data_IF_888083987707
#
_entry.id   IF_888083987707
#
_cell.length_a   1.000
_cell.length_b   1.000
_cell.length_c   1.000
_cell.angle_alpha   90.00
_cell.angle_beta   90.00
_cell.angle_gamma   90.00
#
_symmetry.space_group_name_H-M   'P 1'
#
loop_
_entity.id
_entity.type
_entity.pdbx_description
1 polymer ?
#
# COMPACT_ATOMS: atom_id res chain seq x y z
N UNK A 1 6.22 21.10 -5.03
CA UNK A 1 5.86 21.85 -4.34
C UNK A 1 4.64 22.39 -5.92
N UNK A 2 5.28 23.15 -7.26
CA UNK A 2 4.80 23.55 -7.83
C UNK A 2 3.13 22.74 -8.95
N UNK A 3 3.58 21.61 -8.64
CA UNK A 3 2.74 20.25 -9.34
C UNK A 3 1.47 20.64 -8.09
N UNK A 4 1.88 20.24 -6.60
CA UNK A 4 0.49 20.64 -5.69
C UNK A 4 -0.04 21.92 -6.00
N UNK A 5 0.45 23.03 -5.83
CA UNK A 5 -0.05 24.26 -6.26
C UNK A 5 -1.02 24.69 -7.46
N UNK A 6 -0.34 24.01 -8.56
CA UNK A 6 -1.39 23.98 -9.82
C UNK A 6 -2.60 23.10 -9.62
N UNK A 7 -2.58 22.04 -8.99
CA UNK A 7 -3.78 20.81 -8.55
C UNK A 7 -4.59 21.76 -7.41
N UNK A 8 -3.76 22.45 -6.77
CA UNK A 8 -5.14 23.33 -5.58
C UNK A 8 -6.07 24.43 -6.68
N UNK A 9 -5.39 25.06 -7.50
CA UNK A 9 -5.98 25.93 -8.24
C UNK A 9 -7.05 25.62 -9.44
N UNK A 10 -6.61 24.24 -9.53
CA UNK A 10 -7.34 23.78 -10.86
C UNK A 10 -8.74 23.11 -10.07
N UNK A 11 -9.13 22.79 -8.97
CA UNK A 11 -10.04 22.11 -8.22
C UNK A 11 -10.92 23.20 -7.27
N UNK A 12 -11.67 24.11 -7.65
CA UNK A 12 -12.41 25.18 -7.12
C UNK A 12 -14.00 24.60 -7.03
N UNK A 13 -14.52 23.82 -7.58
CA UNK A 13 -15.58 23.10 -7.11
C UNK A 13 -15.81 22.20 -6.38
N UNK A 14 -17.12 22.08 -6.07
CA UNK A 14 -17.68 21.12 -4.66
C UNK A 14 -17.44 19.51 -5.19
N UNK A 15 -17.16 19.10 -4.22
CA UNK A 15 -16.50 17.53 -4.46
C UNK A 15 -14.73 17.84 -5.03
N UNK A 16 -14.14 19.00 -4.95
CA UNK A 16 -12.66 18.95 -5.30
C UNK A 16 -11.58 18.60 -4.09
N UNK A 17 -12.24 18.42 -3.04
CA UNK A 17 -11.12 17.97 -2.05
C UNK A 17 -10.63 16.45 -2.59
N UNK A 18 -11.97 15.68 -2.68
CA UNK A 18 -11.34 14.38 -2.94
C UNK A 18 -10.39 14.47 -4.52
N UNK A 19 -10.93 15.26 -5.29
CA UNK A 19 -9.73 15.35 -6.66
C UNK A 19 -8.26 15.87 -6.50
N UNK A 20 -8.00 16.62 -5.07
CA UNK A 20 -6.90 17.54 -4.76
C UNK A 20 -6.56 16.41 -4.21
N UNK A 21 -6.86 15.26 -2.99
CA UNK A 21 -6.38 14.43 -2.25
C UNK A 21 -6.15 13.21 -3.43
N UNK A 22 -6.96 12.81 -4.21
CA UNK A 22 -6.40 11.72 -5.18
C UNK A 22 -4.85 12.13 -5.80
N UNK A 23 -5.34 13.73 -6.56
CA UNK A 23 -3.76 14.26 -7.01
C UNK A 23 -2.74 14.23 -5.96
N UNK A 24 -2.75 14.62 -4.72
CA UNK A 24 -1.04 14.39 -3.46
C UNK A 24 -1.20 13.01 -3.75
N UNK A 25 -1.90 12.14 -3.18
CA UNK A 25 -1.73 10.11 -3.70
C UNK A 25 -0.41 9.90 -4.76
N UNK A 26 -1.11 10.74 -6.11
CA UNK A 26 -0.28 10.35 -7.52
C UNK A 26 1.19 11.34 -7.21
N UNK A 27 1.16 12.05 -6.99
CA UNK A 27 2.32 13.10 -6.99
C UNK A 27 3.14 12.48 -5.75
N UNK A 28 2.49 12.01 -5.00
CA UNK A 28 3.45 10.81 -3.89
C UNK A 28 3.93 9.53 -3.95
N UNK A 29 3.31 9.35 -5.29
CA UNK A 29 2.91 7.34 -5.26
C UNK A 29 2.38 6.82 -4.26
N UNK A 30 2.09 5.78 -4.68
CA UNK A 30 1.23 4.95 -3.39
C UNK A 30 1.63 3.82 -2.52
N UNK A 31 2.86 3.72 -3.25
CA UNK A 31 3.81 3.60 -1.82
C UNK A 31 4.20 3.81 -0.36
N UNK A 32 3.33 5.10 -0.54
CA UNK A 32 2.91 5.57 0.67
C UNK A 32 1.59 5.72 1.55
N UNK A 33 0.75 5.07 0.59
CA UNK A 33 -0.83 4.37 0.89
C UNK A 33 -0.51 3.38 1.44
N UNK A 34 0.89 2.41 1.38
CA UNK A 34 0.85 1.04 1.78
C UNK A 34 2.40 1.21 3.20
N UNK A 35 2.45 2.52 3.03
CA UNK A 35 3.80 2.98 4.65
C UNK A 35 3.24 3.69 5.55
N UNK A 36 3.37 3.59 6.69
CA UNK A 36 3.21 3.99 7.77
C UNK A 36 3.75 5.82 7.58
N UNK A 37 4.35 6.21 7.04
CA UNK A 37 4.76 7.86 7.15
C UNK A 37 4.11 8.73 6.57
N UNK A 38 2.92 8.85 7.40
CA UNK A 38 2.17 10.23 6.79
C UNK A 38 2.62 11.80 7.93
N UNK A 39 3.68 11.79 7.55
CA UNK A 39 4.41 13.18 7.97
C UNK A 39 4.17 14.35 7.17
N UNK A 40 3.23 14.62 7.12
CA UNK A 40 3.07 15.96 6.01
C UNK A 40 2.11 16.01 5.93
N UNK A 41 1.00 16.98 6.51
CA UNK A 41 -0.26 17.67 6.34
C UNK A 41 -1.76 17.10 6.52
N UNK A 42 -2.40 17.67 7.17
CA UNK A 42 -3.70 17.22 7.70
C UNK A 42 -4.74 17.03 6.88
N UNK A 43 -4.77 17.27 5.88
CA UNK A 43 -5.82 17.20 4.97
C UNK A 43 -5.72 15.86 3.91
N UNK A 44 -4.58 15.12 3.87
CA UNK A 44 -4.78 13.73 3.58
C UNK A 44 -4.58 12.50 4.37
N UNK A 45 -4.53 12.81 5.88
CA UNK A 45 -4.64 12.09 7.45
C UNK A 45 -6.22 11.66 7.66
N UNK A 46 -6.61 12.84 6.86
CA UNK A 46 -8.37 12.87 7.05
C UNK A 46 -8.95 12.05 6.67
N UNK A 47 -8.86 11.75 5.22
CA UNK A 47 -9.97 10.85 4.56
C UNK A 47 -9.77 9.07 4.94
N UNK A 48 -7.97 8.98 4.56
CA UNK A 48 -8.01 7.39 4.66
C UNK A 48 -7.72 7.26 6.58
N UNK A 49 -7.53 8.02 7.47
CA UNK A 49 -7.59 7.72 8.78
C UNK A 49 -9.64 7.69 8.97
N UNK A 50 -10.32 7.95 7.96
CA UNK A 50 -11.38 8.60 8.56
C UNK A 50 -12.37 6.88 8.12
N UNK A 51 -11.64 6.72 6.94
CA UNK A 51 -12.44 5.25 5.98
C UNK A 51 -11.47 4.27 7.12
N UNK A 52 -10.47 4.42 7.31
CA UNK A 52 -9.70 2.93 8.48
C UNK A 52 -10.90 3.01 9.58
N UNK A 53 -11.22 4.50 10.58
CA UNK A 53 -12.20 4.56 12.28
C UNK A 53 -13.50 4.01 11.32
N UNK A 54 -13.89 4.10 10.12
CA UNK A 54 -15.42 3.79 9.90
C UNK A 54 -15.08 2.45 9.30
N UNK A 55 -14.78 1.85 9.04
CA UNK A 55 -13.95 0.52 8.70
C UNK A 55 -14.02 -0.22 10.37
N UNK A 56 -12.98 0.34 10.91
CA UNK A 56 -12.56 -0.22 12.35
C UNK A 56 -14.15 -0.09 13.15
N UNK A 57 -14.92 0.70 13.17
CA UNK A 57 -16.29 0.87 13.96
C UNK A 57 -17.46 -0.26 13.36
N UNK A 58 -17.62 -0.08 12.39
CA UNK A 58 -18.57 -1.35 11.29
C UNK A 58 -17.76 -2.42 11.29
N UNK A 59 -16.78 -3.11 11.70
CA UNK A 59 -16.34 -4.24 12.12
C UNK A 59 -16.19 -4.40 13.61
N UNK A 60 -16.03 -3.49 14.58
CA UNK A 60 -17.11 -3.65 15.84
C UNK A 60 -18.39 -3.94 15.95
N UNK A 61 -19.20 -2.78 15.17
CA UNK A 61 -20.60 -3.37 15.23
C UNK A 61 -21.09 -4.85 14.70
N UNK A 62 -20.29 -5.12 13.50
CA UNK A 62 -20.97 -6.37 13.11
C UNK A 62 -20.59 -7.50 13.52
N UNK A 63 -19.04 -7.56 14.33
CA UNK A 63 -18.27 -8.85 14.60
C UNK A 63 -18.15 -9.34 16.08
N UNK A 64 -18.78 -8.33 17.05
CA UNK A 64 -18.39 -8.14 18.85
C UNK A 64 -17.14 -8.35 19.32
N UNK A 65 -16.19 -8.58 18.48
CA UNK A 65 -14.73 -9.45 18.97
C UNK A 65 -14.22 -7.67 18.93
N UNK A 66 -13.34 -8.54 20.15
CA UNK A 66 -12.03 -7.08 20.31
C UNK A 66 -10.86 -7.56 20.04
N UNK A 67 -10.59 -8.49 18.99
CA UNK A 67 -9.17 -8.53 18.82
C UNK A 67 -8.53 -6.72 18.05
N UNK A 68 -7.51 -6.95 19.11
CA UNK A 68 -6.49 -6.33 18.95
C UNK A 68 -6.03 -6.23 17.58
N UNK A 69 -6.43 -4.92 16.54
CA UNK A 69 -5.40 -5.60 15.07
C UNK A 69 -4.25 -5.60 15.05
N UNK A 70 -3.69 -6.99 14.62
CA UNK A 70 -2.12 -6.76 14.30
C UNK A 70 -1.66 -5.31 13.68
N UNK A 71 -0.87 -4.79 13.80
CA UNK A 71 -0.33 -3.79 13.11
C UNK A 71 -0.04 -4.15 11.65
N UNK A 72 -0.56 -3.27 10.70
CA UNK A 72 -0.32 -3.51 9.54
C UNK A 72 1.30 -3.44 9.05
N UNK A 73 1.76 -4.29 8.25
CA UNK A 73 3.01 -4.00 7.93
C UNK A 73 4.20 -2.93 7.27
N UNK A 74 4.84 -2.17 7.74
CA UNK A 74 5.27 -1.07 7.50
C UNK A 74 6.23 -1.30 5.69
N UNK A 75 5.86 -0.67 4.63
CA UNK A 75 6.15 -0.79 2.99
C UNK A 75 6.77 0.66 3.14
N UNK A 76 8.00 0.62 3.57
CA UNK A 76 8.97 1.58 3.10
C UNK A 76 9.99 1.83 1.80
N UNK A 77 9.29 1.82 0.60
CA UNK A 77 9.87 1.35 -0.92
C UNK A 77 9.51 2.62 -1.81
N UNK A 78 10.87 3.18 -2.13
CA UNK A 78 10.50 4.57 -3.09
C UNK A 78 10.62 3.78 -4.40
N UNK A 79 9.36 3.93 -5.15
CA UNK A 79 9.02 3.52 -6.30
C UNK A 79 7.79 4.08 -6.72
N UNK A 80 8.08 4.52 -8.72
CA UNK A 80 6.73 4.98 -8.88
C UNK A 80 5.44 3.86 -9.17
N UNK A 81 4.55 3.73 -8.13
CA UNK A 81 3.61 2.95 -8.16
C UNK A 81 2.27 3.68 -8.14
N UNK A 82 1.46 3.84 -9.05
CA UNK A 82 0.71 4.86 -8.83
C UNK A 82 -0.56 4.22 -9.96
N UNK A 83 -1.87 4.25 -9.78
CA UNK A 83 -2.71 4.40 -11.73
C UNK A 83 -2.90 5.40 -12.26
N UNK A 84 -2.28 5.88 -13.35
CA UNK A 84 -1.87 6.84 -14.15
C UNK A 84 -3.49 6.99 -14.72
N UNK A 85 -3.52 8.42 -14.98
CA UNK A 85 -5.08 8.96 -15.44
C UNK A 85 -5.77 8.55 -17.02
N UNK A 86 -4.41 8.15 -18.07
CA UNK A 86 -4.53 7.52 -18.76
C UNK A 86 -4.92 6.06 -18.77
N UNK A 87 -4.44 5.24 -18.02
CA UNK A 87 -5.09 4.27 -18.26
C UNK A 87 -6.71 3.74 -17.40
N UNK A 88 -6.40 4.46 -16.24
CA UNK A 88 -7.90 4.52 -15.73
C UNK A 88 -7.92 5.81 -15.31
N UNK A 89 -9.01 6.69 -16.07
CA UNK A 89 -9.36 8.03 -15.74
C UNK A 89 -10.73 8.58 -14.42
N UNK A 90 -11.64 7.35 -13.91
CA UNK A 90 -12.35 7.51 -13.16
C UNK A 90 -11.71 7.52 -12.05
N UNK A 91 -12.05 8.60 -10.94
CA UNK A 91 -11.18 8.56 -9.80
C UNK A 91 -11.78 7.58 -8.75
N UNK A 92 -13.32 7.23 -8.68
CA UNK A 92 -14.04 6.36 -8.04
C UNK A 92 -13.58 4.74 -7.61
N UNK A 93 -12.83 4.38 -9.74
CA UNK A 93 -12.39 3.04 -9.62
C UNK A 93 -11.10 3.15 -9.23
N UNK A 94 -10.16 4.12 -9.14
CA UNK A 94 -9.01 4.43 -8.66
C UNK A 94 -9.23 3.60 -7.66
N UNK A 95 -9.76 4.55 -6.39
CA UNK A 95 -9.82 4.47 -5.25
C UNK A 95 -10.29 3.23 -4.67
N UNK A 96 -11.09 2.83 -5.47
CA UNK A 96 -11.51 1.44 -5.12
C UNK A 96 -10.29 0.23 -5.26
N UNK A 97 -9.93 0.50 -6.35
CA UNK A 97 -8.54 -0.36 -6.69
C UNK A 97 -7.08 -0.24 -5.65
N UNK A 98 -7.23 1.38 -5.09
CA UNK A 98 -6.35 1.56 -4.21
C UNK A 98 -6.47 0.75 -2.45
N UNK A 99 -7.53 1.01 -2.32
CA UNK A 99 -8.39 0.13 -1.31
C UNK A 99 -7.76 -1.55 -1.61
N UNK A 100 -8.36 -1.92 -2.43
CA UNK A 100 -8.01 -3.25 -3.04
C UNK A 100 -6.52 -3.64 -2.49
N UNK A 101 -5.94 -2.86 -3.16
CA UNK A 101 -4.45 -3.17 -2.98
C UNK A 101 -3.87 -3.14 -1.85
N UNK A 102 -4.33 -2.26 -1.30
CA UNK A 102 -4.11 -1.82 0.48
C UNK A 102 -4.30 -3.04 1.47
N UNK A 103 -5.40 -4.25 1.01
CA UNK A 103 -5.82 -5.19 1.85
C UNK A 103 -5.84 -6.15 1.52
N UNK A 104 -5.35 -6.56 0.07
CA UNK A 104 -5.40 -7.35 -0.76
C UNK A 104 -3.74 -8.58 0.06
N UNK A 105 -5.22 -9.97 0.20
CA UNK A 105 -4.92 -11.02 0.79
C UNK A 105 -3.72 -11.76 -0.62
N UNK A 106 -2.40 -12.07 0.36
CA UNK A 106 -1.44 -12.86 -1.03
C UNK A 106 -2.07 -13.79 -1.86
N UNK A 107 -3.18 -14.84 -1.31
CA UNK A 107 -3.36 -15.72 -2.14
C UNK A 107 -4.40 -15.22 -3.33
N UNK A 108 -4.95 -13.86 -3.34
CA UNK A 108 -5.87 -13.10 -4.65
C UNK A 108 -4.98 -12.39 -5.32
N UNK A 109 -3.88 -12.13 -4.97
CA UNK A 109 -3.09 -11.41 -5.69
C UNK A 109 -3.00 -11.49 -6.94
N UNK A 110 -2.90 -12.92 -7.66
CA UNK A 110 -3.17 -13.17 -9.51
C UNK A 110 -4.64 -12.63 -9.72
N UNK A 111 -5.77 -13.23 -9.14
CA UNK A 111 -7.02 -13.08 -9.71
C UNK A 111 -7.55 -11.36 -9.37
N UNK A 112 -6.92 -10.11 -8.76
CA UNK A 112 -7.23 -9.02 -8.80
C UNK A 112 -6.33 -8.62 -9.59
N UNK A 113 -5.37 -9.29 -10.52
CA UNK A 113 -4.20 -8.78 -11.88
C UNK A 113 -4.99 -9.29 -13.12
N UNK A 114 -6.01 -10.40 -13.05
CA UNK A 114 -6.09 -10.46 -13.80
C UNK A 114 -7.71 -9.89 -14.16
N UNK A 115 -8.36 -9.86 -13.27
CA UNK A 115 -9.41 -8.41 -13.22
C UNK A 115 -8.75 -7.61 -13.86
N UNK A 116 -8.00 -6.94 -13.30
CA UNK A 116 -7.25 -5.25 -13.77
C UNK A 116 -7.11 -5.85 -15.59
N UNK A 117 -6.84 -6.85 -15.67
CA UNK A 117 -6.45 -6.73 -16.77
C UNK A 117 -7.41 -7.17 -18.29
N UNK A 118 -8.36 -7.68 -17.68
CA UNK A 118 -9.89 -7.94 -18.11
C UNK A 118 -10.48 -6.46 -18.51
N UNK A 119 -10.64 -5.52 -17.82
CA UNK A 119 -11.35 -4.57 -17.73
C UNK A 119 -10.40 -3.46 -17.98
N UNK A 120 -9.14 -3.49 -18.32
CA UNK A 120 -8.54 -2.06 -18.46
C UNK A 120 -7.35 -2.34 -19.65
N UNK A 121 -7.04 -3.69 -19.88
CA UNK A 121 -6.18 -3.86 -20.37
C UNK A 121 -4.62 -4.66 -19.95
N UNK A 122 -3.58 -4.60 -20.60
CA UNK A 122 -1.99 -4.27 -19.86
C UNK A 122 -2.18 -3.64 -18.65
N UNK A 123 -1.79 -3.81 -17.40
CA UNK A 123 -1.27 -2.65 -16.55
C UNK A 123 0.28 -1.75 -17.09
N UNK A 124 0.10 -0.39 -16.80
CA UNK A 124 1.53 -0.38 -17.42
C UNK A 124 2.13 -0.30 -15.94
N UNK A 125 3.86 0.15 -16.37
CA UNK A 125 5.16 -0.01 -15.14
C UNK A 125 4.50 0.17 -13.91
N UNK A 126 4.09 1.59 -13.76
CA UNK A 126 3.62 2.21 -12.34
C UNK A 126 2.60 1.09 -11.49
N UNK A 127 1.28 0.41 -12.63
CA UNK A 127 0.28 -0.41 -11.98
C UNK A 127 0.94 -1.69 -11.20
N UNK A 128 1.99 -1.94 -11.91
CA UNK A 128 2.59 -3.69 -11.97
C UNK A 128 3.39 -3.26 -10.76
N UNK A 129 4.16 -2.46 -10.47
CA UNK A 129 4.71 -1.79 -9.42
C UNK A 129 3.94 -1.95 -8.02
N UNK A 130 2.44 -1.62 -8.54
CA UNK A 130 2.30 -0.93 -7.22
C UNK A 130 1.51 -2.58 -6.82
N UNK A 131 0.99 -3.35 -7.72
CA UNK A 131 0.54 -4.62 -7.42
C UNK A 131 1.45 -5.71 -6.72
N UNK A 132 2.88 -5.32 -7.03
CA UNK A 132 4.02 -6.25 -6.88
C UNK A 132 4.01 -5.69 -5.16
N UNK A 133 4.23 -4.02 -4.70
CA UNK A 133 4.19 -3.89 -3.39
C UNK A 133 2.98 -4.48 -2.58
N UNK A 134 1.70 -4.57 -3.09
CA UNK A 134 0.72 -4.94 -2.80
C UNK A 134 0.83 -6.19 -2.33
N UNK A 135 1.36 -7.09 -3.00
CA UNK A 135 1.48 -8.20 -3.04
C UNK A 135 2.24 -9.04 -1.99
N UNK A 136 3.80 -7.98 -1.71
CA UNK A 136 4.55 -8.20 -1.05
C UNK A 136 4.08 -8.03 0.54
N UNK A 137 3.36 -6.95 0.77
CA UNK A 137 2.26 -6.22 1.71
C UNK A 137 1.64 -7.59 2.12
N UNK A 138 0.85 -8.24 1.67
CA UNK A 138 0.22 -9.56 1.98
C UNK A 138 0.85 -10.43 2.39
N UNK A 139 2.00 -10.78 1.96
CA UNK A 139 3.10 -11.96 2.03
C UNK A 139 3.58 -11.43 3.71
N UNK A 140 3.58 -10.15 4.11
CA UNK A 140 4.36 -9.79 5.05
C UNK A 140 3.61 -9.95 6.40
N UNK A 141 1.73 -9.74 6.25
CA UNK A 141 0.68 -10.01 7.14
C UNK A 141 0.72 -11.61 7.37
N UNK A 142 0.37 -12.54 6.18
CA UNK A 142 0.59 -13.98 6.50
C UNK A 142 1.81 -13.85 7.54
N UNK A 143 3.28 -13.87 7.01
CA UNK A 143 4.50 -14.20 7.84
C UNK A 143 4.37 -13.44 9.42
N UNK A 144 3.55 -12.04 9.51
CA UNK A 144 3.43 -11.54 10.41
C UNK A 144 4.67 -10.90 10.62
N UNK A 145 5.17 -10.42 9.47
CA UNK A 145 6.88 -9.52 9.48
C UNK A 145 5.76 -7.93 9.41
N UNK A 146 6.64 -7.34 10.32
CA UNK A 146 7.04 -5.91 11.08
C UNK A 146 6.88 -4.88 9.58
N UNK A 147 7.41 -5.41 9.01
CA UNK A 147 8.13 -4.17 7.67
C UNK A 147 8.69 -4.53 6.84
N UNK A 148 9.15 -3.87 5.63
CA UNK A 148 10.15 -3.84 4.65
C UNK A 148 10.45 -2.26 4.13
N UNK A 149 11.70 -2.32 4.45
CA UNK A 149 12.35 -1.13 3.39
C UNK A 149 13.56 -1.52 2.78
N UNK A 150 13.41 -0.78 1.65
CA UNK A 150 14.16 -0.36 0.63
C UNK A 150 15.03 1.14 0.69
N UNK A 151 16.23 0.71 0.83
CA UNK A 151 17.29 2.41 0.51
C UNK A 151 18.72 1.93 0.19
N UNK A 152 18.69 2.64 -0.34
CA UNK A 152 20.33 2.47 -1.29
C UNK A 152 20.41 1.09 -1.92
N UNK A 153 19.65 0.41 -2.33
CA UNK A 153 19.98 -1.05 -2.70
C UNK A 153 19.77 -1.61 -2.13
N UNK A 154 19.81 -1.55 -0.46
CA UNK A 154 19.62 -2.34 0.76
C UNK A 154 18.62 -2.77 0.83
N UNK A 155 17.50 -3.99 1.44
CA UNK A 155 16.53 -4.66 1.54
C UNK A 155 16.55 -4.83 2.96
N UNK A 156 15.74 -4.14 3.95
CA UNK A 156 16.21 -4.43 5.56
C UNK A 156 14.36 -5.05 5.64
N UNK A 157 14.44 -5.83 5.70
CA UNK A 157 12.87 -6.82 7.04
C UNK A 157 12.94 -6.77 8.15
N UNK A 158 12.24 -6.27 8.60
CA UNK A 158 11.58 -6.16 9.92
C UNK A 158 10.66 -6.94 10.80
N UNK A 159 10.91 -8.31 11.39
CA UNK A 159 10.18 -9.44 12.05
C UNK A 159 9.54 -8.47 13.26
N UNK A 160 8.28 -9.83 13.55
CA UNK A 160 7.35 -8.92 14.55
C UNK A 160 8.08 -10.33 15.63
N UNK A 161 7.99 -9.86 16.98
CA UNK A 161 7.78 -11.29 17.86
C UNK A 161 6.88 -12.17 17.99
N UNK A 162 6.59 -12.38 17.00
CA UNK A 162 5.39 -13.69 16.28
C UNK A 162 5.54 -13.73 15.01
N UNK A 163 6.35 -13.37 14.42
CA UNK A 163 6.52 -13.95 13.60
C UNK A 163 6.63 -15.32 13.09
N UNK A 164 5.84 -15.73 11.98
CA UNK A 164 5.42 -16.99 11.19
C UNK A 164 6.52 -17.39 10.65
N UNK A 165 7.91 -17.62 11.07
CA UNK A 165 9.13 -17.74 10.28
C UNK A 165 10.11 -18.63 11.46
N UNK A 166 10.37 -19.70 10.81
CA UNK A 166 11.25 -20.99 11.54
C UNK A 166 12.65 -20.56 11.36
N UNK A 167 12.79 -20.45 12.75
CA UNK A 167 14.58 -19.91 12.70
C UNK A 167 16.09 -20.86 11.99
N UNK A 168 15.03 -22.15 12.08
CA UNK A 168 16.40 -23.11 11.39
C UNK A 168 16.04 -22.61 9.47
N UNK A 169 15.12 -22.36 8.94
CA UNK A 169 14.71 -21.76 7.68
C UNK A 169 15.30 -20.72 7.37
N UNK A 170 15.59 -19.50 8.42
CA UNK A 170 16.13 -18.20 8.10
C UNK A 170 17.53 -18.56 7.88
N UNK A 171 18.20 -19.57 8.92
CA UNK A 171 19.92 -19.55 8.99
C UNK A 171 19.95 -20.65 7.84
N UNK A 172 19.33 -21.62 7.44
CA UNK A 172 19.78 -21.70 5.94
C UNK A 172 19.51 -20.91 4.78
N UNK A 173 18.81 -20.09 4.55
CA UNK A 173 18.55 -19.04 3.94
C UNK A 173 19.94 -18.14 4.05
N UNK A 174 20.35 -17.63 5.30
CA UNK A 174 21.56 -16.86 5.35
C UNK A 174 22.64 -17.44 5.02
N UNK A 175 22.80 -19.04 5.32
CA UNK A 175 23.89 -19.99 4.86
C UNK A 175 24.36 -20.10 3.82
N UNK A 176 23.16 -19.75 2.70
CA UNK A 176 22.90 -19.95 0.97
C UNK A 176 23.10 -18.49 0.46
N UNK A 177 22.66 -17.78 1.37
CA UNK A 177 23.15 -15.80 0.46
C UNK A 177 24.32 -14.98 1.69
N UNK A 178 25.21 -15.90 2.10
CA UNK A 178 26.14 -14.97 3.45
C UNK A 178 27.02 -13.96 2.72
N UNK A 179 26.78 -13.56 1.11
CA UNK A 179 27.20 -12.20 0.14
C UNK A 179 25.95 -11.65 0.20
N UNK A 180 24.70 -11.22 0.59
CA UNK A 180 24.04 -10.50 0.21
C UNK A 180 23.11 -10.71 1.58
N UNK A 181 23.15 -11.47 2.38
CA UNK A 181 22.41 -11.53 3.18
C UNK A 181 23.04 -11.48 4.70
N UNK A 182 22.73 -10.61 5.33
CA UNK A 182 23.12 -10.65 7.07
C UNK A 182 21.96 -10.16 8.04
N UNK A 183 22.23 -10.26 9.31
CA UNK A 183 21.62 -10.20 10.25
C UNK A 183 21.38 -8.90 11.15
#
# INVERSE_FOLDING_TARGET
>A
AAKRLQAIRDFTELGAGFKIAMRDLEIRGAGNLLGSEQHGHITGIGFAAYCEMLEQTINRLKNGKTATPEPDPVMEISAEAYIPDDYISDPRYKMELYRRFAEMPYAERDDLLDEIIDRFGNPPQEVEMLWRIAAVKGLCRLMKIRGVSVRQGIIRITFSEHANVEPEALLKLLAQHKNTMNF
#
